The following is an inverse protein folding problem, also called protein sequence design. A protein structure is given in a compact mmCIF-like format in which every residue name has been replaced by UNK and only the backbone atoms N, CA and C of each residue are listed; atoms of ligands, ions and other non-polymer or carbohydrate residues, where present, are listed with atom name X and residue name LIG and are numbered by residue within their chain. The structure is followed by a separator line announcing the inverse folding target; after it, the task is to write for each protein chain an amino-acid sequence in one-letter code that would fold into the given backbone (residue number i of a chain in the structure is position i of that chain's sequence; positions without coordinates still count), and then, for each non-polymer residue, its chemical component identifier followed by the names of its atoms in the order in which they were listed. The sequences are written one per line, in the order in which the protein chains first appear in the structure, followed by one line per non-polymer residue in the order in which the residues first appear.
data_IF_235670868997
#
_entry.id   IF_235670868997
#
_cell.length_a   1.000
_cell.length_b   1.000
_cell.length_c   1.000
_cell.angle_alpha   90.00
_cell.angle_beta   90.00
_cell.angle_gamma   90.00
#
_symmetry.space_group_name_H-M   'P 1'
#
loop_
_entity.id
_entity.type
_entity.pdbx_description
1 polymer ?
#
# COMPACT_ATOMS: atom_id res chain seq x y z
N UNK A 1 20.76 -10.05 2.45
CA UNK A 1 21.26 -9.16 3.84
C UNK A 1 20.49 -9.26 4.48
N UNK A 2 20.09 -9.94 5.61
CA UNK A 2 19.34 -10.26 6.51
C UNK A 2 18.62 -8.90 6.91
N UNK A 3 17.47 -7.97 6.71
CA UNK A 3 16.95 -6.99 7.41
C UNK A 3 16.75 -6.85 8.75
N UNK A 4 17.59 -5.98 9.43
CA UNK A 4 17.53 -5.73 11.01
C UNK A 4 15.78 -5.47 11.23
N UNK A 5 15.66 -5.59 12.31
CA UNK A 5 14.37 -5.28 13.19
C UNK A 5 13.69 -3.70 12.81
N UNK A 6 14.76 -2.96 12.93
CA UNK A 6 14.26 -1.88 12.54
C UNK A 6 14.48 -1.23 11.41
N UNK A 7 15.13 -1.79 10.36
CA UNK A 7 15.53 -1.35 8.49
C UNK A 7 13.65 -2.07 8.44
N UNK A 8 13.48 -3.24 8.71
CA UNK A 8 12.27 -3.74 8.68
C UNK A 8 11.07 -2.96 8.99
N UNK A 9 11.14 -2.67 9.87
CA UNK A 9 10.15 -1.67 10.71
C UNK A 9 10.02 -0.20 9.54
N UNK A 10 10.96 0.36 9.32
CA UNK A 10 11.24 1.58 8.64
C UNK A 10 10.80 1.22 6.86
N UNK A 11 10.90 0.51 6.61
CA UNK A 11 10.74 -0.17 5.29
C UNK A 11 9.23 -0.46 5.49
N UNK A 12 8.41 -0.79 6.32
CA UNK A 12 7.30 -1.21 6.81
C UNK A 12 6.12 0.11 7.01
N UNK A 13 7.32 1.52 7.00
CA UNK A 13 6.69 2.62 7.46
C UNK A 13 5.85 2.80 9.18
N UNK A 14 6.26 1.69 9.83
CA UNK A 14 5.51 1.27 11.36
C UNK A 14 4.26 0.53 11.16
N UNK A 15 4.03 -0.31 9.70
CA UNK A 15 2.51 -0.49 9.93
C UNK A 15 2.43 -1.95 9.80
N UNK A 16 1.78 -2.55 9.76
CA UNK A 16 1.35 -4.25 9.21
C UNK A 16 1.16 -4.39 8.29
N UNK A 17 1.86 -5.15 7.75
CA UNK A 17 2.46 -5.63 6.34
C UNK A 17 1.22 -6.38 5.81
N UNK A 18 0.12 -7.07 6.70
CA UNK A 18 -0.86 -7.10 5.75
C UNK A 18 -1.60 -5.78 5.52
N UNK A 19 -1.81 -5.61 4.29
CA UNK A 19 -2.11 -4.52 3.53
C UNK A 19 -3.71 -3.99 4.10
N UNK A 20 -4.43 -5.33 4.37
CA UNK A 20 -5.78 -5.02 5.09
C UNK A 20 -5.86 -4.67 6.50
N UNK A 21 -4.37 -4.62 6.74
CA UNK A 21 -4.23 -4.01 8.68
C UNK A 21 -3.98 -3.10 8.59
N UNK A 22 -4.77 -2.43 9.56
CA UNK A 22 -4.47 -1.22 9.88
C UNK A 22 -3.94 -1.14 11.07
N UNK A 23 -3.07 -1.38 11.88
CA UNK A 23 -2.35 -1.76 13.14
C UNK A 23 -1.02 -1.20 13.15
N UNK A 24 -0.89 -0.02 13.54
CA UNK A 24 0.07 0.50 13.57
C UNK A 24 1.19 -0.23 14.42
N UNK A 25 2.51 -0.52 14.21
CA UNK A 25 3.50 -0.89 15.07
C UNK A 25 4.80 -0.58 15.25
N UNK A 26 5.09 -0.30 16.91
CA UNK A 26 6.33 -0.32 16.99
C UNK A 26 7.62 -1.15 17.34
N UNK A 27 8.29 -1.16 18.20
CA UNK A 27 9.98 -1.75 18.32
C UNK A 27 9.07 -2.52 19.17
N UNK A 28 8.14 -2.87 20.11
CA UNK A 28 7.87 -3.74 21.16
C UNK A 28 6.92 -4.42 20.72
N UNK A 29 5.98 -4.06 19.47
CA UNK A 29 4.39 -4.54 19.13
C UNK A 29 5.08 -5.52 17.87
N UNK A 30 5.87 -5.63 16.92
CA UNK A 30 5.85 -5.88 15.37
C UNK A 30 6.63 -7.62 16.24
N UNK A 31 6.17 -8.34 15.07
CA UNK A 31 6.24 -9.51 15.23
C UNK A 31 6.82 -10.02 13.76
N UNK A 32 8.31 -10.34 13.41
CA UNK A 32 9.19 -10.03 12.55
C UNK A 32 9.21 -12.01 11.81
N UNK A 33 8.69 -11.98 10.53
CA UNK A 33 8.39 -13.21 9.99
C UNK A 33 9.37 -13.38 9.12
N UNK A 34 10.39 -13.93 9.19
CA UNK A 34 11.21 -14.19 7.85
C UNK A 34 10.63 -15.57 6.81
N UNK A 35 10.89 -14.61 6.04
CA UNK A 35 10.19 -14.90 4.53
C UNK A 35 11.11 -16.13 3.57
N UNK A 36 12.03 -16.50 4.07
CA UNK A 36 13.26 -17.33 3.58
C UNK A 36 13.31 -17.92 2.21
N UNK A 37 14.51 -18.02 1.51
CA UNK A 37 15.52 -19.03 2.02
C UNK A 37 17.13 -18.82 1.09
N UNK A 38 17.18 -17.72 0.47
CA UNK A 38 18.01 -17.86 -0.75
C UNK A 38 18.79 -15.87 -1.02
N UNK A 39 18.56 -15.12 0.49
CA UNK A 39 19.18 -14.01 0.74
C UNK A 39 18.16 -12.73 0.17
N UNK A 40 16.91 -12.74 -0.59
CA UNK A 40 16.36 -11.85 -1.42
C UNK A 40 15.12 -12.12 -0.79
N UNK A 41 14.88 -12.49 0.21
CA UNK A 41 13.10 -12.53 0.56
C UNK A 41 12.58 -11.82 1.75
N UNK A 42 14.11 -11.51 2.36
CA UNK A 42 14.15 -10.31 3.45
C UNK A 42 12.90 -11.00 5.01
N UNK A 43 12.69 -9.91 5.67
CA UNK A 43 10.93 -9.85 6.54
C UNK A 43 10.35 -9.22 6.46
N UNK A 44 9.12 -9.24 6.86
CA UNK A 44 8.01 -9.08 6.97
C UNK A 44 7.28 -8.49 8.42
N UNK A 45 7.45 -7.35 8.65
CA UNK A 45 6.59 -6.90 10.31
C UNK A 45 5.08 -7.11 9.96
N UNK A 46 4.38 -8.27 11.28
CA UNK A 46 3.20 -8.11 11.47
C UNK A 46 2.97 -7.81 12.34
N UNK A 47 1.25 -7.54 12.77
CA UNK A 47 0.82 -7.27 13.89
C UNK A 47 0.56 -8.58 14.97
N UNK A 48 0.28 -8.51 16.21
CA UNK A 48 -0.22 -10.00 17.04
C UNK A 48 -0.90 -10.72 16.52
N UNK A 49 -1.81 -9.99 15.72
CA UNK A 49 -3.37 -10.76 15.53
C UNK A 49 -3.02 -11.14 13.92
N UNK A 50 -2.02 -10.86 12.97
CA UNK A 50 -1.91 -11.21 11.78
C UNK A 50 -0.55 -12.69 12.02
N UNK A 51 0.27 -12.09 12.58
CA UNK A 51 1.38 -13.28 13.17
C UNK A 51 0.51 -14.47 13.62
N UNK A 52 -0.58 -14.22 14.50
CA UNK A 52 -0.68 -15.60 14.75
C UNK A 52 -1.73 -16.19 13.71
N UNK A 53 -2.60 -15.70 12.53
CA UNK A 53 -2.82 -15.94 11.71
C UNK A 53 -2.03 -16.75 10.36
N UNK A 54 -1.04 -16.24 10.50
CA UNK A 54 0.23 -16.86 9.61
C UNK A 54 0.86 -18.29 10.39
N UNK A 55 0.80 -17.81 11.69
CA UNK A 55 1.30 -19.06 12.48
C UNK A 55 0.27 -20.16 12.20
N UNK A 56 -1.13 -20.29 12.45
CA UNK A 56 -2.25 -20.72 12.16
C UNK A 56 -2.87 -21.63 10.99
N UNK A 57 -1.90 -20.86 9.76
CA UNK A 57 -1.48 -21.08 7.97
C UNK A 57 -2.85 -20.52 7.66
N UNK A 58 -3.70 -19.53 8.58
CA UNK A 58 -4.86 -18.88 7.49
C UNK A 58 -4.51 -17.81 6.80
N UNK A 59 -3.19 -17.25 6.80
CA UNK A 59 -2.19 -16.51 5.91
C UNK A 59 -1.00 -17.32 5.70
N UNK A 60 -0.68 -17.94 4.66
CA UNK A 60 -0.03 -18.42 3.86
C UNK A 60 1.35 -17.62 3.86
N UNK A 61 2.62 -18.29 3.94
CA UNK A 61 3.97 -17.32 3.52
C UNK A 61 4.15 -16.72 2.30
N UNK A 62 3.81 -17.39 1.57
CA UNK A 62 3.48 -16.87 -0.59
C UNK A 62 2.80 -15.94 0.13
N UNK A 63 1.73 -15.75 0.54
CA UNK A 63 0.96 -14.28 0.52
C UNK A 63 1.57 -13.64 1.07
N UNK A 64 2.61 -13.32 2.69
CA UNK A 64 3.67 -12.59 3.02
C UNK A 64 4.48 -11.87 2.14
N UNK A 65 5.13 -12.85 1.53
CA UNK A 65 5.69 -12.64 0.69
C UNK A 65 5.32 -11.94 -0.65
N UNK A 66 4.28 -12.00 -1.62
CA UNK A 66 3.57 -11.12 -2.05
C UNK A 66 3.24 -9.48 -1.59
N UNK A 67 2.92 -9.58 -0.34
CA UNK A 67 2.21 -8.26 0.27
C UNK A 67 3.92 -7.31 0.35
N UNK A 68 4.91 -8.13 0.92
CA UNK A 68 6.21 -7.50 0.74
C UNK A 68 6.46 -7.03 -0.53
N UNK A 69 6.67 -7.62 -1.55
CA UNK A 69 7.15 -7.31 -2.96
C UNK A 69 6.13 -6.26 -3.28
N UNK A 70 4.54 -6.05 -3.35
CA UNK A 70 3.88 -5.28 -3.71
C UNK A 70 4.19 -4.11 -2.50
N UNK A 71 4.56 -3.94 -1.46
CA UNK A 71 5.00 -2.64 -0.56
C UNK A 71 5.89 -2.08 -1.32
N UNK A 72 7.44 -2.92 -1.46
CA UNK A 72 8.54 -2.42 -1.65
C UNK A 72 8.56 -1.93 -2.89
N UNK A 73 7.70 -2.22 -4.01
CA UNK A 73 7.47 -1.87 -5.39
C UNK A 73 6.48 -0.32 -5.15
N UNK A 74 5.68 -0.67 -4.94
CA UNK A 74 4.58 0.55 -4.58
C UNK A 74 5.46 1.88 -3.78
N UNK A 75 6.80 1.63 -2.95
CA UNK A 75 7.31 2.63 -2.48
C UNK A 75 8.57 3.09 -3.25
N UNK A 76 8.83 2.06 -3.33
CA UNK A 76 10.54 2.64 -4.16
C UNK A 76 9.69 3.48 -5.70
N UNK A 77 8.77 2.67 -6.05
CA UNK A 77 8.13 3.51 -7.55
C UNK A 77 7.61 4.86 -7.48
N UNK A 78 6.68 4.69 -6.74
CA UNK A 78 6.36 5.88 -5.96
C UNK A 78 6.20 7.06 -4.62
N UNK A 79 7.00 6.46 -4.12
CA UNK A 79 7.55 7.14 -2.78
C UNK A 79 6.61 6.53 -1.78
N UNK A 80 6.73 6.60 -0.17
CA UNK A 80 6.85 6.13 1.16
C UNK A 80 5.43 6.52 1.21
N UNK A 81 4.51 7.55 0.72
CA UNK A 81 3.10 7.45 0.85
C UNK A 81 2.11 7.02 -0.09
N UNK A 82 2.50 6.30 -1.08
CA UNK A 82 1.62 5.53 -2.63
C UNK A 82 0.62 4.58 -1.41
N UNK A 83 1.71 3.18 -1.05
CA UNK A 83 0.85 2.52 0.09
C UNK A 83 -0.51 3.26 0.38
N UNK A 84 -0.30 4.15 1.44
CA UNK A 84 -1.63 4.12 1.73
C UNK A 84 -2.41 5.22 1.06
N UNK A 85 -1.92 6.03 0.45
CA UNK A 85 -3.01 6.79 -0.51
C UNK A 85 -4.00 5.47 -1.63
N UNK A 86 -3.32 4.75 -1.77
CA UNK A 86 -4.36 3.46 -2.28
C UNK A 86 -5.39 2.86 -1.74
N UNK A 87 -5.21 2.30 -0.24
CA UNK A 87 -5.42 1.63 1.05
C UNK A 87 -6.18 2.45 1.46
N UNK A 88 -6.10 4.19 0.95
CA UNK A 88 -7.11 5.04 1.78
C UNK A 88 -8.36 5.18 1.32
N UNK A 89 -7.68 5.34 -0.71
CA UNK A 89 -8.92 5.79 -1.60
C UNK A 89 -9.68 4.60 -1.83
N UNK A 90 -9.13 3.12 -1.56
CA UNK A 90 -10.21 1.92 -1.16
C UNK A 90 -11.42 1.78 -0.97
N UNK A 91 -11.04 3.31 0.60
CA UNK A 91 -12.32 3.08 1.98
C UNK A 91 -12.62 4.35 1.67
N UNK A 92 -12.52 5.59 1.46
CA UNK A 92 -13.15 6.66 1.43
C UNK A 92 -13.72 7.12 -0.27
N UNK A 93 -13.27 6.22 -1.08
CA UNK A 93 -13.93 6.54 -2.88
C UNK A 93 -12.94 7.33 -3.28
N UNK A 94 -13.34 8.68 -3.02
CA UNK A 94 -12.96 10.06 -3.40
C UNK A 94 -12.01 10.29 -2.34
N UNK A 95 -10.55 11.44 -2.41
CA UNK A 95 -10.68 12.65 -2.13
C UNK A 95 -10.19 13.61 -3.05
N UNK A 96 -10.53 14.42 -2.13
CA UNK A 96 -9.84 16.10 -2.73
C UNK A 96 -8.68 16.61 -2.67
N UNK A 97 -8.30 16.74 -3.71
CA UNK A 97 -6.32 17.68 -3.12
C UNK A 97 -6.15 18.82 -3.91
N UNK A 98 -5.43 19.85 -3.38
CA UNK A 98 -5.23 20.82 -4.27
C UNK A 98 -3.57 20.74 -5.23
N UNK A 99 -3.34 21.48 -6.17
CA UNK A 99 -2.13 21.37 -7.07
C UNK A 99 -0.95 20.40 -6.31
N UNK A 100 -0.51 21.26 -4.97
CA UNK A 100 0.50 19.81 -4.43
C UNK A 100 0.48 18.45 -4.21
N UNK A 101 -0.80 18.46 -3.55
CA UNK A 101 -1.49 16.39 -3.62
C UNK A 101 -1.54 16.10 -5.32
N UNK A 102 -1.88 16.33 -6.02
CA UNK A 102 -1.85 16.58 -7.68
C UNK A 102 -0.53 16.04 -7.86
N UNK A 103 0.35 16.69 -7.78
CA UNK A 103 1.83 16.52 -7.46
C UNK A 103 2.12 15.77 -7.26
N UNK A 104 2.00 15.14 -6.10
CA UNK A 104 2.47 14.02 -5.14
C UNK A 104 1.67 12.99 -5.52
N UNK A 105 0.73 13.07 -6.35
CA UNK A 105 0.06 11.59 -6.72
C UNK A 105 0.45 11.68 -8.29
N UNK A 106 1.26 12.17 -8.80
CA UNK A 106 1.58 12.32 -10.25
C UNK A 106 2.21 11.00 -11.05
N UNK A 107 3.09 10.28 -10.20
CA UNK A 107 3.39 8.76 -10.37
C UNK A 107 2.21 7.53 -10.68
N UNK A 108 1.38 7.99 -9.82
CA UNK A 108 0.15 6.85 -9.19
C UNK A 108 -0.76 7.17 -10.35
N UNK A 109 -0.78 8.96 -10.70
CA UNK A 109 -1.98 8.68 -11.94
C UNK A 109 -1.20 8.59 -13.34
N UNK A 110 0.27 8.72 -13.92
CA UNK A 110 0.59 8.34 -14.71
C UNK A 110 0.94 6.78 -14.95
N UNK A 111 0.95 5.75 -13.72
CA UNK A 111 0.55 4.38 -13.91
C UNK A 111 -0.34 4.08 -14.21
N UNK A 112 -1.75 4.68 -14.39
CA UNK A 112 -2.76 4.31 -14.27
C UNK A 112 -3.78 3.90 -12.95
N UNK A 113 -3.33 3.82 -11.73
CA UNK A 113 -3.66 3.39 -10.74
C UNK A 113 -4.73 4.46 -9.91
N UNK A 114 -4.31 5.60 -10.63
CA UNK A 114 -5.63 6.83 -9.78
C UNK A 114 -6.05 7.44 -11.45
N UNK A 115 -7.11 8.07 -11.21
CA UNK A 115 -7.49 9.00 -12.20
C UNK A 115 -8.13 10.42 -11.25
N UNK A 116 -7.95 11.35 -12.40
CA UNK A 116 -8.90 12.92 -11.81
C UNK A 116 -10.24 12.76 -12.13
N UNK A 117 -11.24 12.19 -11.38
CA UNK A 117 -12.85 12.34 -11.50
C UNK A 117 -13.34 13.83 -12.03
N UNK A 118 -13.00 14.67 -11.52
CA UNK A 118 -12.86 16.20 -11.67
C UNK A 118 -12.19 17.55 -11.04
N UNK A 119 -12.04 18.33 -11.74
CA UNK A 119 -11.14 19.50 -11.37
C UNK A 119 -12.33 20.77 -10.58
N UNK A 120 -12.02 21.13 -9.87
CA UNK A 120 -13.00 22.12 -9.20
C UNK A 120 -12.00 23.38 -9.16
N UNK A 121 -12.63 24.78 -10.32
CA UNK A 121 -11.87 25.82 -10.38
C UNK A 121 -12.08 26.50 -9.32
N UNK A 122 -10.90 27.21 -8.53
CA UNK A 122 -11.13 28.37 -7.73
C UNK A 122 -11.96 29.98 -7.93
N UNK A 123 -12.26 30.01 -9.14
CA UNK A 123 -13.46 30.71 -9.91
C UNK A 123 -14.63 30.32 -9.60
N UNK A 124 -15.09 29.13 -9.09
CA UNK A 124 -16.26 28.38 -9.13
C UNK A 124 -16.48 28.04 -7.37
N UNK A 125 -15.21 27.71 -6.86
CA UNK A 125 -15.22 27.42 -5.56
C UNK A 125 -15.37 28.44 -4.48
N UNK A 126 -15.12 29.70 -4.95
CA UNK A 126 -14.44 30.57 -4.17
C UNK A 126 -12.98 30.65 -3.34
N UNK A 127 -12.34 29.46 -3.35
CA UNK A 127 -11.20 28.99 -3.16
C UNK A 127 -10.06 29.46 -3.88
N UNK A 128 -8.71 29.75 -3.24
CA UNK A 128 -7.49 30.46 -3.76
C UNK A 128 -7.17 29.53 -4.59
N UNK A 129 -7.46 28.47 -4.99
CA UNK A 129 -6.44 27.17 -5.66
C UNK A 129 -7.48 26.60 -6.15
N UNK A 130 -7.20 25.73 -7.45
CA UNK A 130 -8.20 24.49 -8.19
C UNK A 130 -7.86 23.86 -7.16
N UNK A 131 -8.93 22.93 -7.02
CA UNK A 131 -9.06 21.21 -6.30
C UNK A 131 -9.36 20.39 -6.88
N UNK A 132 -9.02 19.41 -7.33
CA UNK A 132 -8.55 17.92 -7.80
C UNK A 132 -9.38 16.46 -6.79
N UNK A 133 -10.46 16.42 -7.10
CA UNK A 133 -11.37 14.97 -6.78
C UNK A 133 -10.31 13.41 -7.31
N UNK A 134 -9.51 13.56 -6.53
CA UNK A 134 -8.57 11.93 -7.23
C UNK A 134 -9.82 10.61 -6.51
N UNK A 135 -9.43 9.50 -7.43
CA UNK A 135 -9.88 7.89 -7.16
C UNK A 135 -9.18 7.34 -7.69
N UNK A 136 -9.37 5.95 -6.96
CA UNK A 136 -8.76 4.79 -7.87
C UNK A 136 -9.52 4.54 -9.14
N UNK A 137 -8.78 4.04 -9.96
CA UNK A 137 -9.17 3.83 -11.76
C UNK A 137 -9.70 2.40 -11.63
N UNK A 138 -10.22 1.95 -12.72
CA UNK A 138 -10.74 0.70 -12.27
C UNK A 138 -9.57 -0.14 -12.59
N UNK A 139 -8.48 -0.16 -13.01
CA UNK A 139 -7.42 -0.56 -12.23
C UNK A 139 -6.68 -0.94 -11.13
N UNK A 140 -6.59 0.50 -10.83
CA UNK A 140 -6.21 0.82 -9.35
C UNK A 140 -7.07 0.40 -8.49
N UNK A 141 -8.06 -0.36 -8.42
CA UNK A 141 -8.80 -0.84 -7.72
C UNK A 141 -8.57 -2.38 -7.74
N UNK A 142 -8.54 -2.92 -8.79
CA UNK A 142 -8.41 -4.57 -9.04
C UNK A 142 -7.01 -4.78 -8.79
N UNK A 143 -6.21 -4.22 -8.92
CA UNK A 143 -4.94 -3.97 -8.12
C UNK A 143 -4.60 -4.03 -6.63
N UNK A 144 -5.62 -3.14 -6.13
CA UNK A 144 -5.61 -3.22 -4.57
C UNK A 144 -6.41 -4.28 -3.92
N UNK A 145 -7.24 -4.54 -4.66
CA UNK A 145 -7.98 -5.84 -4.36
C UNK A 145 -6.93 -7.03 -4.58
N UNK A 146 -6.14 -7.12 -5.33
CA UNK A 146 -5.16 -8.49 -5.54
C UNK A 146 -4.42 -8.22 -4.50
N UNK A 147 -4.05 -7.00 -4.04
CA UNK A 147 -2.91 -7.05 -3.59
C UNK A 147 -3.13 -7.66 -2.12
N UNK A 148 -4.56 -6.86 -1.76
CA UNK A 148 -4.98 -7.33 -0.31
C UNK A 148 -5.49 -8.87 -0.20
N UNK A 149 -5.78 -9.72 -1.28
CA UNK A 149 -5.86 -11.03 -1.21
C UNK A 149 -4.62 -11.56 -1.34
N UNK A 150 -3.30 -11.14 -1.44
CA UNK A 150 -2.64 -11.57 -2.07
C UNK A 150 -1.74 -12.42 -3.02
N UNK A 151 -3.03 -12.37 -4.29
CA UNK A 151 -2.99 -12.78 -5.50
C UNK A 151 -1.50 -12.54 -6.15
N UNK A 152 -0.69 -13.42 -6.40
CA UNK A 152 0.21 -12.71 -7.67
C UNK A 152 -0.10 -13.05 -9.13
N UNK A 153 0.08 -12.03 -9.94
CA UNK A 153 -0.54 -12.16 -11.38
C UNK A 153 -0.74 -12.93 -12.68
N UNK A 154 -0.34 -14.43 -11.91
CA UNK A 154 -0.57 -15.53 -12.43
C UNK A 154 -1.86 -15.93 -12.51
N UNK A 155 -2.51 -15.96 -11.18
CA UNK A 155 -3.78 -15.84 -11.17
C UNK A 155 -5.00 -15.98 -11.57
N UNK A 156 -4.84 -14.82 -12.75
CA UNK A 156 -5.95 -14.23 -13.32
C UNK A 156 -6.27 -14.77 -14.70
N UNK A 157 -7.06 -16.04 -14.18
CA UNK A 157 -7.60 -17.02 -15.22
C UNK A 157 -9.34 -16.41 -15.52
N UNK A 158 -8.71 -15.53 -16.55
CA UNK A 158 -10.34 -14.81 -16.79
C UNK A 158 -10.02 -16.19 -18.20
#
# INVERSE_FOLDING_TARGET
MSDTPDEALHAAGYRCGNPACRAPLTLDTHQLVALGGDGSGGAICLCAGCHAMQSSGAIPVRTLRAWKLVQQSLTGAFGAGAPDTLLLLRVVDEVSVDGDGLLRSAGLLNSGLLEIRQRVSALVSGQGSDTFKLRLSTKGRQFVEAWINGRQGSDTSL
#
